data_IF_383024413785
#
_entry.id   IF_383024413785
#
_cell.length_a   1.000
_cell.length_b   1.000
_cell.length_c   1.000
_cell.angle_alpha   90.00
_cell.angle_beta   90.00
_cell.angle_gamma   90.00
#
_symmetry.space_group_name_H-M   'P 1'
#
loop_
_entity.id
_entity.type
_entity.pdbx_description
1 polymer ?
2 non-polymer ?
3 non-polymer ?
4 non-polymer ?
5 water ?
#
# COMPACT_ATOMS: atom_id res chain seq x y z
N UNK A 4 -28.55 -15.58 -11.74
CA UNK A 4 -28.63 -16.05 -10.30
C UNK A 4 -27.34 -16.54 -9.65
N UNK A 5 -26.64 -17.49 -10.25
CA UNK A 5 -25.52 -18.17 -9.58
C UNK A 5 -24.27 -18.34 -10.43
N UNK A 6 -24.20 -17.71 -11.60
CA UNK A 6 -22.96 -17.78 -12.39
C UNK A 6 -21.84 -16.96 -11.72
N UNK A 7 -20.61 -17.39 -11.96
CA UNK A 7 -19.46 -16.90 -11.25
C UNK A 7 -19.09 -15.44 -11.58
N UNK A 8 -18.49 -14.80 -10.60
CA UNK A 8 -17.82 -13.49 -10.72
C UNK A 8 -16.35 -13.84 -10.77
N UNK A 9 -15.63 -13.32 -11.76
CA UNK A 9 -14.26 -13.75 -11.96
C UNK A 9 -13.32 -12.61 -11.63
N UNK A 10 -12.37 -12.89 -10.73
CA UNK A 10 -11.42 -11.86 -10.23
C UNK A 10 -10.04 -12.31 -10.52
N UNK A 11 -9.32 -11.53 -11.34
CA UNK A 11 -7.95 -11.89 -11.66
C UNK A 11 -7.03 -11.03 -10.82
N UNK A 12 -6.06 -11.62 -10.16
CA UNK A 12 -5.16 -10.93 -9.22
C UNK A 12 -3.72 -11.19 -9.60
N UNK A 13 -2.97 -10.10 -9.83
CA UNK A 13 -1.56 -10.21 -10.10
C UNK A 13 -0.86 -9.57 -8.92
N UNK A 14 -0.09 -10.34 -8.17
CA UNK A 14 0.66 -9.78 -7.01
C UNK A 14 2.04 -10.41 -7.03
N UNK A 15 2.93 -9.85 -6.20
CA UNK A 15 4.33 -10.20 -6.16
C UNK A 15 4.66 -11.19 -5.04
N UNK A 16 4.84 -12.45 -5.40
CA UNK A 16 5.11 -13.48 -4.43
C UNK A 16 6.50 -14.12 -4.55
N UNK A 17 7.30 -13.61 -5.49
CA UNK A 17 8.71 -13.90 -5.61
C UNK A 17 9.46 -12.58 -5.86
N UNK A 18 10.77 -12.58 -5.66
CA UNK A 18 11.60 -11.39 -5.92
C UNK A 18 11.61 -10.39 -4.77
N UNK A 19 12.26 -9.22 -4.98
CA UNK A 19 12.47 -8.23 -3.93
C UNK A 19 11.20 -7.77 -3.23
N UNK A 20 10.00 -7.88 -3.85
CA UNK A 20 8.75 -7.38 -3.25
C UNK A 20 7.85 -8.53 -2.72
N UNK A 21 8.38 -9.74 -2.59
CA UNK A 21 7.57 -10.86 -2.10
C UNK A 21 7.00 -10.55 -0.68
N UNK A 22 7.70 -9.76 0.12
CA UNK A 22 7.24 -9.44 1.47
C UNK A 22 5.89 -8.73 1.49
N UNK A 23 5.57 -8.03 0.39
CA UNK A 23 4.31 -7.34 0.24
C UNK A 23 3.22 -8.21 -0.41
N UNK A 24 3.57 -9.00 -1.43
CA UNK A 24 2.55 -9.77 -2.12
C UNK A 24 2.15 -11.04 -1.42
N UNK A 25 3.08 -11.64 -0.67
CA UNK A 25 2.75 -12.87 0.10
C UNK A 25 1.56 -12.62 1.06
N UNK A 26 1.61 -11.52 1.86
CA UNK A 26 0.46 -11.27 2.70
C UNK A 26 -0.77 -10.95 1.92
N UNK A 27 -0.62 -10.33 0.76
CA UNK A 27 -1.79 -9.97 -0.02
C UNK A 27 -2.50 -11.24 -0.53
N UNK A 28 -1.72 -12.18 -1.03
CA UNK A 28 -2.21 -13.48 -1.47
C UNK A 28 -2.76 -14.27 -0.28
N UNK A 29 -2.02 -14.28 0.83
CA UNK A 29 -2.48 -15.01 2.00
C UNK A 29 -3.82 -14.53 2.49
N UNK A 30 -4.06 -13.22 2.42
CA UNK A 30 -5.28 -12.66 2.92
C UNK A 30 -6.52 -13.16 2.21
N UNK A 31 -6.29 -13.67 0.99
CA UNK A 31 -7.39 -14.16 0.19
C UNK A 31 -8.12 -15.33 0.83
N UNK A 32 -7.43 -16.05 1.73
CA UNK A 32 -8.10 -17.11 2.52
C UNK A 32 -9.30 -16.57 3.27
N UNK A 33 -9.28 -15.28 3.63
CA UNK A 33 -10.21 -14.70 4.62
C UNK A 33 -11.30 -13.84 4.03
N UNK A 34 -11.32 -13.67 2.70
CA UNK A 34 -12.35 -12.88 2.07
C UNK A 34 -13.49 -13.81 1.66
N UNK A 35 -14.63 -13.22 1.38
CA UNK A 35 -15.75 -13.98 0.91
C UNK A 35 -15.44 -14.79 -0.36
N UNK A 36 -16.10 -15.94 -0.52
CA UNK A 36 -15.85 -16.80 -1.72
C UNK A 36 -17.10 -16.85 -2.62
N UNK A 37 -18.07 -16.02 -2.28
CA UNK A 37 -19.28 -15.82 -3.07
C UNK A 37 -19.90 -14.52 -2.61
N UNK A 38 -20.54 -13.79 -3.54
CA UNK A 38 -21.29 -12.58 -3.21
C UNK A 38 -22.68 -12.63 -3.82
N UNK A 39 -23.71 -12.41 -3.00
CA UNK A 39 -25.12 -12.41 -3.46
C UNK A 39 -25.50 -13.67 -4.25
N UNK A 40 -24.95 -14.80 -3.84
CA UNK A 40 -25.27 -16.07 -4.46
C UNK A 40 -24.41 -16.42 -5.65
N UNK A 41 -23.47 -15.53 -6.03
CA UNK A 41 -22.54 -15.78 -7.12
C UNK A 41 -21.17 -16.16 -6.59
N UNK A 42 -20.71 -17.37 -6.89
CA UNK A 42 -19.40 -17.80 -6.46
C UNK A 42 -18.31 -16.95 -7.11
N UNK A 43 -17.25 -16.66 -6.36
CA UNK A 43 -16.11 -15.95 -6.90
C UNK A 43 -15.08 -16.93 -7.31
N UNK A 44 -14.62 -16.78 -8.54
CA UNK A 44 -13.53 -17.57 -9.05
C UNK A 44 -12.37 -16.59 -9.03
N UNK A 45 -11.40 -16.88 -8.17
CA UNK A 45 -10.20 -16.05 -8.07
C UNK A 45 -9.08 -16.76 -8.82
N UNK A 46 -8.38 -15.99 -9.65
CA UNK A 46 -7.24 -16.50 -10.35
C UNK A 46 -6.10 -15.61 -9.93
N UNK A 47 -5.10 -16.19 -9.27
CA UNK A 47 -3.97 -15.45 -8.74
C UNK A 47 -2.71 -15.88 -9.41
N UNK A 48 -1.96 -14.91 -9.91
CA UNK A 48 -0.67 -15.17 -10.53
C UNK A 48 0.39 -14.26 -9.99
N UNK A 49 1.56 -14.81 -9.82
CA UNK A 49 2.75 -14.03 -9.50
C UNK A 49 3.19 -13.20 -10.69
N UNK A 50 3.63 -11.97 -10.42
CA UNK A 50 4.29 -11.14 -11.47
C UNK A 50 5.78 -10.89 -11.16
N UNK A 51 6.27 -11.35 -10.01
CA UNK A 51 7.68 -11.07 -9.67
C UNK A 51 7.99 -9.57 -9.46
N UNK A 52 6.99 -8.71 -9.40
CA UNK A 52 7.21 -7.27 -9.34
C UNK A 52 7.54 -6.65 -10.68
N UNK A 53 7.47 -7.44 -11.76
CA UNK A 53 7.96 -7.05 -13.08
C UNK A 53 6.80 -6.52 -13.89
N UNK A 54 6.95 -5.27 -14.39
CA UNK A 54 5.89 -4.73 -15.19
C UNK A 54 5.51 -5.58 -16.41
N UNK A 55 6.49 -6.23 -17.05
CA UNK A 55 6.20 -7.02 -18.24
C UNK A 55 5.34 -8.26 -17.90
N UNK A 56 5.64 -8.88 -16.75
CA UNK A 56 4.87 -10.06 -16.33
C UNK A 56 3.47 -9.59 -15.87
N UNK A 57 3.40 -8.44 -15.18
CA UNK A 57 2.11 -7.95 -14.73
C UNK A 57 1.20 -7.57 -15.93
N UNK A 58 1.82 -6.96 -16.95
CA UNK A 58 1.09 -6.67 -18.19
C UNK A 58 0.51 -7.95 -18.82
N UNK A 59 1.36 -8.95 -18.93
CA UNK A 59 0.94 -10.26 -19.43
C UNK A 59 -0.21 -10.84 -18.61
N UNK A 60 -0.07 -10.83 -17.28
CA UNK A 60 -1.11 -11.42 -16.47
C UNK A 60 -2.47 -10.68 -16.66
N UNK A 61 -2.43 -9.34 -16.63
CA UNK A 61 -3.65 -8.55 -16.78
C UNK A 61 -4.29 -8.82 -18.14
N UNK A 62 -3.50 -8.82 -19.20
CA UNK A 62 -4.02 -9.08 -20.55
C UNK A 62 -4.74 -10.43 -20.64
N UNK A 63 -4.15 -11.44 -20.01
CA UNK A 63 -4.73 -12.79 -20.08
C UNK A 63 -5.94 -12.91 -19.17
N UNK A 64 -5.94 -12.19 -18.03
CA UNK A 64 -7.17 -12.10 -17.25
C UNK A 64 -8.33 -11.59 -18.03
N UNK A 65 -8.09 -10.59 -18.86
CA UNK A 65 -9.16 -9.98 -19.61
C UNK A 65 -9.64 -10.91 -20.74
N UNK A 66 -8.69 -11.42 -21.55
CA UNK A 66 -9.03 -12.04 -22.84
C UNK A 66 -9.32 -13.52 -22.68
N UNK A 67 -8.59 -14.15 -21.77
CA UNK A 67 -8.75 -15.56 -21.55
C UNK A 67 -9.68 -15.89 -20.40
N UNK A 68 -9.47 -15.25 -19.25
CA UNK A 68 -10.26 -15.56 -18.06
C UNK A 68 -11.60 -14.83 -18.07
N UNK A 69 -11.77 -13.85 -18.97
CA UNK A 69 -13.01 -13.07 -19.07
C UNK A 69 -13.31 -12.45 -17.70
N UNK A 70 -12.27 -11.91 -17.08
CA UNK A 70 -12.40 -11.38 -15.72
C UNK A 70 -13.42 -10.26 -15.65
N UNK A 71 -14.10 -10.18 -14.53
CA UNK A 71 -14.95 -9.06 -14.22
C UNK A 71 -14.19 -7.89 -13.58
N UNK A 72 -13.14 -8.21 -12.82
CA UNK A 72 -12.35 -7.22 -12.10
C UNK A 72 -10.93 -7.75 -12.05
N UNK A 73 -9.96 -6.84 -12.10
CA UNK A 73 -8.56 -7.21 -11.91
C UNK A 73 -8.02 -6.45 -10.70
N UNK A 74 -7.11 -7.10 -9.99
CA UNK A 74 -6.48 -6.54 -8.78
C UNK A 74 -4.99 -6.69 -8.86
N UNK A 75 -4.28 -5.69 -8.34
CA UNK A 75 -2.85 -5.75 -8.16
C UNK A 75 -2.18 -4.46 -8.56
N UNK A 76 -0.84 -4.42 -8.50
CA UNK A 76 0.05 -5.44 -7.98
C UNK A 76 0.52 -4.95 -6.61
N UNK A 77 1.67 -5.46 -6.17
CA UNK A 77 2.17 -5.31 -4.81
C UNK A 77 3.01 -4.00 -4.69
N UNK A 78 3.55 -3.56 -5.83
CA UNK A 78 4.44 -2.40 -5.92
C UNK A 78 4.05 -1.57 -7.14
N UNK A 79 4.56 -0.33 -7.18
CA UNK A 79 4.07 0.67 -8.11
C UNK A 79 4.28 0.32 -9.58
N UNK A 80 5.50 -0.12 -9.95
CA UNK A 80 5.73 -0.36 -11.40
C UNK A 80 4.75 -1.38 -12.05
N UNK A 81 4.57 -2.56 -11.46
CA UNK A 81 3.57 -3.49 -12.03
C UNK A 81 2.14 -2.96 -11.90
N UNK A 82 1.88 -2.13 -10.87
CA UNK A 82 0.53 -1.62 -10.70
C UNK A 82 0.19 -0.62 -11.81
N UNK A 83 1.16 0.20 -12.19
CA UNK A 83 1.01 1.06 -13.36
C UNK A 83 0.70 0.24 -14.61
N UNK A 84 1.44 -0.82 -14.78
CA UNK A 84 1.34 -1.71 -15.96
C UNK A 84 -0.08 -2.31 -16.04
N UNK A 85 -0.59 -2.74 -14.87
CA UNK A 85 -1.96 -3.28 -14.85
C UNK A 85 -3.02 -2.20 -15.09
N UNK A 86 -2.82 -0.99 -14.56
CA UNK A 86 -3.81 0.04 -14.74
C UNK A 86 -3.87 0.39 -16.25
N UNK A 87 -2.72 0.38 -16.89
CA UNK A 87 -2.67 0.70 -18.30
C UNK A 87 -3.48 -0.34 -19.09
N UNK A 88 -3.27 -1.61 -18.78
CA UNK A 88 -4.06 -2.64 -19.42
C UNK A 88 -5.55 -2.46 -19.12
N UNK A 89 -5.90 -2.26 -17.86
CA UNK A 89 -7.30 -2.18 -17.48
C UNK A 89 -8.01 -1.08 -18.22
N UNK A 90 -7.34 0.08 -18.33
CA UNK A 90 -7.99 1.23 -18.93
C UNK A 90 -8.13 1.07 -20.46
N UNK A 91 -7.31 0.24 -21.08
CA UNK A 91 -7.47 -0.08 -22.51
C UNK A 91 -8.56 -1.16 -22.72
N UNK A 92 -8.51 -2.15 -21.85
CA UNK A 92 -9.45 -3.31 -21.91
C UNK A 92 -10.88 -2.91 -21.45
N UNK A 93 -10.99 -1.83 -20.68
CA UNK A 93 -12.26 -1.35 -20.07
C UNK A 93 -12.77 -2.37 -19.02
N UNK A 94 -11.91 -2.59 -18.02
CA UNK A 94 -12.20 -3.48 -16.91
C UNK A 94 -11.82 -2.81 -15.59
N UNK A 95 -12.69 -2.95 -14.55
CA UNK A 95 -12.32 -2.34 -13.27
C UNK A 95 -11.05 -2.96 -12.73
N UNK A 96 -10.22 -2.07 -12.17
CA UNK A 96 -8.94 -2.47 -11.61
C UNK A 96 -8.83 -1.89 -10.22
N UNK A 97 -8.55 -2.74 -9.23
CA UNK A 97 -8.28 -2.31 -7.86
C UNK A 97 -6.82 -2.46 -7.59
N UNK A 98 -6.10 -1.35 -7.49
CA UNK A 98 -4.66 -1.37 -7.31
C UNK A 98 -4.34 -1.59 -5.85
N UNK A 99 -3.27 -2.35 -5.59
CA UNK A 99 -2.83 -2.61 -4.18
C UNK A 99 -1.51 -1.90 -3.82
N UNK A 100 -1.03 -1.04 -4.71
CA UNK A 100 0.14 -0.17 -4.52
C UNK A 100 -0.29 1.25 -4.94
N UNK A 101 0.33 2.26 -4.34
CA UNK A 101 0.03 3.61 -4.78
C UNK A 101 0.55 3.69 -6.25
N UNK A 102 -0.15 4.43 -7.05
CA UNK A 102 0.40 4.74 -8.31
C UNK A 102 0.00 6.13 -8.75
N UNK A 103 0.77 6.68 -9.70
CA UNK A 103 0.37 7.99 -10.20
C UNK A 103 -0.83 7.86 -11.14
N UNK A 104 -1.89 8.53 -10.75
CA UNK A 104 -3.13 8.58 -11.53
C UNK A 104 -3.04 9.72 -12.57
N UNK A 105 -3.23 9.31 -13.81
CA UNK A 105 -3.16 10.16 -14.99
C UNK A 105 -4.47 9.99 -15.72
N UNK A 106 -4.75 10.86 -16.72
CA UNK A 106 -5.96 10.65 -17.52
C UNK A 106 -6.12 9.24 -18.13
N UNK A 107 -5.00 8.66 -18.50
CA UNK A 107 -5.01 7.37 -19.11
C UNK A 107 -5.44 6.28 -18.12
N UNK A 108 -5.35 6.57 -16.81
CA UNK A 108 -5.50 5.55 -15.77
C UNK A 108 -6.73 5.69 -14.90
N UNK A 109 -7.26 6.91 -14.88
CA UNK A 109 -8.27 7.35 -13.90
C UNK A 109 -9.66 6.72 -14.07
N UNK A 110 -10.03 6.31 -15.29
CA UNK A 110 -11.42 5.87 -15.50
C UNK A 110 -11.66 4.49 -14.85
N UNK A 111 -10.71 3.58 -15.00
CA UNK A 111 -10.98 2.17 -14.64
C UNK A 111 -10.24 1.69 -13.43
N UNK A 112 -9.31 2.51 -12.88
CA UNK A 112 -8.57 2.11 -11.70
C UNK A 112 -8.98 2.85 -10.47
N UNK A 113 -9.05 2.10 -9.36
CA UNK A 113 -9.09 2.69 -8.00
C UNK A 113 -7.91 2.12 -7.22
N UNK A 114 -7.60 2.76 -6.07
CA UNK A 114 -6.39 2.51 -5.36
C UNK A 114 -6.61 2.28 -3.87
N UNK A 115 -6.22 1.15 -3.36
CA UNK A 115 -6.41 0.85 -1.96
C UNK A 115 -5.43 1.56 -1.02
N UNK A 116 -4.11 1.50 -1.34
CA UNK A 116 -3.21 2.17 -0.38
C UNK A 116 -3.43 3.66 -0.27
N UNK A 117 -3.08 4.20 0.87
CA UNK A 117 -3.18 5.60 1.11
C UNK A 117 -2.33 6.38 0.13
N UNK A 118 -2.88 7.50 -0.36
CA UNK A 118 -2.09 8.34 -1.24
C UNK A 118 -0.93 8.97 -0.46
N UNK A 119 0.16 9.19 -1.18
CA UNK A 119 1.39 9.60 -0.55
C UNK A 119 1.24 10.94 0.18
N UNK A 120 0.44 11.90 -0.32
CA UNK A 120 0.40 13.14 0.45
C UNK A 120 -0.24 13.03 1.83
N UNK A 121 -1.18 12.10 1.95
CA UNK A 121 -1.81 11.88 3.26
C UNK A 121 -0.77 11.38 4.24
N UNK A 122 0.03 10.44 3.76
CA UNK A 122 1.06 9.84 4.61
C UNK A 122 2.22 10.81 4.85
N UNK A 123 2.58 11.60 3.85
CA UNK A 123 3.65 12.58 4.03
C UNK A 123 3.25 13.60 5.07
N UNK A 124 2.01 14.04 5.05
CA UNK A 124 1.58 15.11 5.96
C UNK A 124 1.74 14.68 7.44
N UNK A 125 1.42 13.43 7.79
CA UNK A 125 1.58 12.94 9.16
C UNK A 125 3.07 12.91 9.59
N UNK A 126 3.94 12.53 8.66
CA UNK A 126 5.37 12.47 8.93
C UNK A 126 5.93 13.88 9.10
N UNK A 127 5.60 14.77 8.16
CA UNK A 127 6.14 16.15 8.22
C UNK A 127 5.63 16.91 9.44
N UNK A 128 4.37 16.67 9.85
CA UNK A 128 3.84 17.31 11.04
C UNK A 128 4.61 16.83 12.30
N UNK A 129 4.99 15.56 12.33
CA UNK A 129 5.72 15.05 13.48
C UNK A 129 7.13 15.65 13.49
N UNK A 130 7.75 15.73 12.32
CA UNK A 130 9.02 16.45 12.18
C UNK A 130 8.95 17.84 12.79
N UNK A 131 7.96 18.62 12.37
CA UNK A 131 7.80 19.99 12.88
C UNK A 131 7.56 20.04 14.37
N UNK A 132 6.73 19.12 14.88
CA UNK A 132 6.41 19.05 16.31
C UNK A 132 7.66 18.76 17.13
N UNK A 133 8.60 18.05 16.52
CA UNK A 133 9.77 17.54 17.21
C UNK A 133 11.04 18.35 16.88
N UNK A 134 10.82 19.56 16.38
CA UNK A 134 11.87 20.55 16.14
C UNK A 134 12.86 20.18 15.06
N UNK A 135 12.43 19.32 14.16
CA UNK A 135 13.23 18.95 12.99
C UNK A 135 13.20 20.11 11.99
N UNK A 136 14.38 20.48 11.51
CA UNK A 136 14.52 21.57 10.55
C UNK A 136 15.06 21.10 9.22
N UNK A 137 16.09 20.23 9.24
CA UNK A 137 16.71 19.79 8.00
C UNK A 137 16.42 18.29 7.77
N UNK A 138 16.18 17.97 6.52
CA UNK A 138 15.69 16.63 6.13
C UNK A 138 16.45 16.17 4.89
N UNK A 139 16.96 14.95 4.97
CA UNK A 139 17.55 14.27 3.79
C UNK A 139 16.61 13.17 3.29
N UNK A 140 16.84 12.73 2.05
CA UNK A 140 16.04 11.67 1.42
C UNK A 140 16.87 10.59 0.77
N UNK A 141 16.41 9.37 0.96
CA UNK A 141 16.95 8.25 0.21
C UNK A 141 15.77 7.39 -0.20
N UNK A 142 15.62 7.18 -1.49
CA UNK A 142 14.53 6.38 -2.02
C UNK A 142 14.80 5.76 -3.38
N UNK A 143 13.85 4.98 -3.85
CA UNK A 143 14.03 4.32 -5.14
C UNK A 143 14.19 5.33 -6.28
N UNK A 144 14.98 4.94 -7.24
CA UNK A 144 15.10 5.64 -8.51
C UNK A 144 13.96 5.21 -9.48
N UNK A 145 12.72 5.35 -9.02
CA UNK A 145 11.58 5.03 -9.85
C UNK A 145 10.35 5.83 -9.39
N UNK A 146 9.18 5.53 -9.96
CA UNK A 146 8.03 6.36 -9.71
C UNK A 146 7.63 6.44 -8.25
N UNK A 147 7.74 5.33 -7.51
CA UNK A 147 7.37 5.36 -6.08
C UNK A 147 8.32 6.33 -5.37
N UNK A 148 9.63 6.23 -5.63
CA UNK A 148 10.57 7.12 -4.97
C UNK A 148 10.37 8.57 -5.36
N UNK A 149 9.95 8.76 -6.62
CA UNK A 149 9.70 10.10 -7.12
C UNK A 149 8.45 10.66 -6.43
N UNK A 150 7.40 9.87 -6.32
CA UNK A 150 6.17 10.33 -5.65
C UNK A 150 6.50 10.88 -4.26
N UNK A 151 7.36 10.14 -3.55
CA UNK A 151 7.72 10.52 -2.18
C UNK A 151 8.62 11.74 -2.15
N UNK A 152 9.67 11.75 -2.97
CA UNK A 152 10.55 12.95 -2.99
C UNK A 152 9.78 14.18 -3.42
N UNK A 153 8.91 14.08 -4.43
CA UNK A 153 8.16 15.28 -4.85
C UNK A 153 7.26 15.81 -3.69
N UNK A 154 6.64 14.91 -2.99
CA UNK A 154 5.83 15.29 -1.86
C UNK A 154 6.62 15.99 -0.75
N UNK A 155 7.77 15.43 -0.37
CA UNK A 155 8.63 16.04 0.64
C UNK A 155 9.00 17.48 0.20
N UNK A 156 9.35 17.67 -1.08
CA UNK A 156 9.67 18.98 -1.61
C UNK A 156 8.45 19.89 -1.54
N UNK A 157 7.29 19.39 -2.00
CA UNK A 157 6.14 20.29 -2.13
C UNK A 157 5.51 20.56 -0.78
N UNK A 158 5.12 19.52 -0.05
CA UNK A 158 4.49 19.72 1.25
C UNK A 158 5.47 20.12 2.34
N UNK A 159 6.57 19.39 2.43
CA UNK A 159 7.58 19.58 3.49
C UNK A 159 8.12 20.99 3.48
N UNK A 160 8.50 21.46 2.29
CA UNK A 160 9.06 22.82 2.17
C UNK A 160 8.01 23.87 2.41
N UNK A 161 6.76 23.60 2.01
CA UNK A 161 5.66 24.52 2.31
C UNK A 161 5.49 24.77 3.82
N UNK A 162 5.89 23.79 4.61
CA UNK A 162 5.79 23.81 6.07
C UNK A 162 7.12 24.15 6.74
N UNK A 163 8.09 24.68 5.99
CA UNK A 163 9.30 25.24 6.57
C UNK A 163 10.46 24.27 6.67
N UNK A 164 10.27 23.00 6.28
CA UNK A 164 11.38 22.08 6.30
C UNK A 164 12.39 22.40 5.18
N UNK A 165 13.66 22.13 5.45
CA UNK A 165 14.73 22.32 4.48
C UNK A 165 15.32 20.97 4.09
N UNK A 166 15.35 20.71 2.79
CA UNK A 166 15.87 19.46 2.22
C UNK A 166 17.33 19.63 1.92
N UNK A 167 18.19 18.82 2.53
CA UNK A 167 19.64 19.06 2.41
C UNK A 167 20.43 18.00 1.63
N UNK A 168 19.74 17.04 1.05
CA UNK A 168 20.39 16.01 0.25
C UNK A 168 19.31 15.05 -0.18
N UNK A 169 19.45 14.50 -1.40
CA UNK A 169 18.61 13.43 -1.93
C UNK A 169 19.58 12.40 -2.56
N UNK A 170 19.30 11.13 -2.25
CA UNK A 170 20.02 10.00 -2.81
C UNK A 170 18.98 8.99 -3.29
N UNK A 171 19.30 8.28 -4.37
CA UNK A 171 18.44 7.21 -4.87
C UNK A 171 19.18 5.91 -4.97
N UNK A 172 18.39 4.83 -4.95
CA UNK A 172 18.95 3.49 -5.18
C UNK A 172 17.94 2.68 -5.97
N UNK A 173 18.37 1.58 -6.59
CA UNK A 173 17.47 0.73 -7.36
C UNK A 173 16.92 -0.39 -6.45
N UNK A 174 15.73 -0.84 -6.76
CA UNK A 174 15.05 -1.85 -5.94
C UNK A 174 15.88 -3.10 -5.57
N UNK A 175 16.65 -3.66 -6.55
CA UNK A 175 17.41 -4.85 -6.28
C UNK A 175 18.75 -4.62 -5.61
N UNK A 176 19.16 -3.36 -5.39
CA UNK A 176 20.51 -3.07 -4.90
C UNK A 176 20.67 -3.70 -3.54
N UNK A 177 21.86 -4.25 -3.30
CA UNK A 177 22.12 -4.88 -2.02
C UNK A 177 23.00 -4.01 -1.12
N UNK A 178 23.46 -2.87 -1.64
CA UNK A 178 24.23 -1.91 -0.87
C UNK A 178 23.74 -0.49 -1.16
N UNK A 179 23.67 0.32 -0.10
CA UNK A 179 23.51 1.78 -0.26
C UNK A 179 24.61 2.56 0.50
N UNK A 180 25.79 1.96 0.48
CA UNK A 180 26.96 2.45 1.22
C UNK A 180 27.27 3.88 0.88
N UNK A 181 27.32 4.17 -0.42
CA UNK A 181 27.70 5.48 -0.93
C UNK A 181 26.69 6.56 -0.66
N UNK A 182 25.41 6.22 -0.87
CA UNK A 182 24.33 7.14 -0.60
C UNK A 182 24.30 7.49 0.87
N UNK A 183 24.46 6.48 1.71
CA UNK A 183 24.43 6.66 3.18
C UNK A 183 25.57 7.56 3.67
N UNK A 184 26.74 7.40 3.08
CA UNK A 184 27.88 8.22 3.48
C UNK A 184 27.65 9.68 3.08
N UNK A 185 27.05 9.96 1.90
CA UNK A 185 26.69 11.35 1.59
C UNK A 185 25.68 11.97 2.55
N UNK A 186 24.69 11.19 2.96
CA UNK A 186 23.66 11.69 3.89
C UNK A 186 24.22 11.85 5.30
N UNK A 187 25.11 10.94 5.71
CA UNK A 187 25.71 11.10 7.03
C UNK A 187 26.57 12.37 7.10
N UNK A 188 27.28 12.66 6.01
CA UNK A 188 28.17 13.80 5.92
C UNK A 188 27.29 15.05 5.99
N UNK A 189 26.15 15.00 5.32
CA UNK A 189 25.21 16.15 5.34
C UNK A 189 24.58 16.36 6.70
N UNK A 190 24.45 15.28 7.46
CA UNK A 190 23.91 15.30 8.81
C UNK A 190 22.60 16.11 9.03
N UNK A 191 21.57 15.75 8.28
CA UNK A 191 20.26 16.38 8.54
C UNK A 191 19.70 15.95 9.86
N UNK A 192 18.73 16.72 10.39
CA UNK A 192 18.04 16.32 11.62
C UNK A 192 17.28 15.02 11.43
N UNK A 193 16.77 14.82 10.23
CA UNK A 193 15.99 13.63 9.92
C UNK A 193 16.23 13.18 8.51
N UNK A 194 15.98 11.90 8.26
CA UNK A 194 16.06 11.33 6.92
C UNK A 194 14.77 10.57 6.65
N UNK A 195 14.15 10.86 5.49
CA UNK A 195 12.99 10.12 4.99
C UNK A 195 13.52 9.04 4.01
N UNK A 196 13.09 7.81 4.24
CA UNK A 196 13.43 6.66 3.36
C UNK A 196 12.18 6.38 2.52
N UNK A 197 12.34 6.48 1.20
CA UNK A 197 11.27 6.21 0.25
C UNK A 197 11.42 4.86 -0.42
N UNK A 198 10.97 3.84 0.29
CA UNK A 198 11.19 2.47 -0.14
C UNK A 198 10.13 1.58 0.46
N UNK A 199 10.30 0.27 0.32
CA UNK A 199 9.26 -0.63 0.81
C UNK A 199 9.85 -1.98 1.10
N UNK A 200 9.13 -2.73 1.93
CA UNK A 200 9.57 -4.09 2.19
C UNK A 200 10.97 -4.21 2.73
N UNK A 201 11.66 -5.23 2.28
CA UNK A 201 13.04 -5.55 2.66
C UNK A 201 13.97 -4.37 2.36
N UNK A 202 13.75 -3.76 1.20
CA UNK A 202 14.59 -2.64 0.76
C UNK A 202 14.47 -1.45 1.72
N UNK A 203 13.33 -1.29 2.40
CA UNK A 203 13.18 -0.19 3.37
C UNK A 203 14.12 -0.31 4.55
N UNK A 204 14.47 -1.55 4.89
CA UNK A 204 15.34 -1.80 6.05
C UNK A 204 16.80 -1.54 5.68
N UNK A 205 17.07 -1.53 4.37
CA UNK A 205 18.46 -1.42 3.95
C UNK A 205 19.06 -0.05 4.34
N UNK A 206 18.37 1.05 3.98
CA UNK A 206 18.83 2.35 4.50
C UNK A 206 18.78 2.45 6.02
N UNK A 207 17.79 1.84 6.65
CA UNK A 207 17.65 1.83 8.12
C UNK A 207 18.93 1.32 8.79
N UNK A 208 19.36 0.14 8.38
CA UNK A 208 20.52 -0.50 8.98
C UNK A 208 21.80 0.24 8.57
N UNK A 209 21.86 0.68 7.32
CA UNK A 209 23.12 1.25 6.78
C UNK A 209 23.41 2.60 7.42
N UNK A 210 22.38 3.40 7.55
CA UNK A 210 22.52 4.73 8.18
C UNK A 210 22.99 4.61 9.63
N UNK A 211 22.36 3.73 10.41
CA UNK A 211 22.81 3.53 11.78
C UNK A 211 24.26 3.01 11.87
N UNK A 212 24.61 1.99 11.05
CA UNK A 212 25.93 1.42 11.06
C UNK A 212 26.99 2.46 10.67
N UNK A 213 26.62 3.41 9.80
CA UNK A 213 27.53 4.47 9.38
C UNK A 213 27.48 5.71 10.31
N UNK A 214 26.84 5.59 11.47
CA UNK A 214 26.93 6.61 12.50
C UNK A 214 25.86 7.67 12.52
N UNK A 215 24.80 7.50 11.73
CA UNK A 215 23.72 8.48 11.71
C UNK A 215 22.97 8.45 13.04
N UNK A 216 22.77 9.63 13.63
CA UNK A 216 22.13 9.75 14.95
C UNK A 216 20.81 10.47 14.93
N UNK A 217 20.35 10.89 13.75
CA UNK A 217 19.12 11.65 13.67
C UNK A 217 17.91 10.72 13.60
N UNK A 218 16.75 11.32 13.43
CA UNK A 218 15.49 10.60 13.30
C UNK A 218 15.33 10.07 11.87
N UNK A 219 14.85 8.83 11.76
CA UNK A 219 14.59 8.24 10.47
C UNK A 219 13.11 8.00 10.36
N UNK A 220 12.58 8.34 9.17
CA UNK A 220 11.13 8.28 8.87
C UNK A 220 10.96 7.32 7.71
N UNK A 221 9.98 6.46 7.82
CA UNK A 221 9.71 5.41 6.83
C UNK A 221 8.28 5.57 6.31
N UNK A 222 8.10 5.13 5.08
CA UNK A 222 6.79 5.23 4.45
C UNK A 222 5.92 4.02 4.78
N UNK A 223 4.66 4.08 4.30
CA UNK A 223 3.74 2.98 4.55
C UNK A 223 4.10 1.71 3.82
N UNK A 224 5.03 1.84 2.88
CA UNK A 224 5.60 0.67 2.26
C UNK A 224 6.43 -0.23 3.17
N UNK A 225 6.77 0.26 4.38
CA UNK A 225 7.60 -0.48 5.31
C UNK A 225 6.81 -1.25 6.38
N UNK A 226 5.47 -1.14 6.38
CA UNK A 226 4.63 -1.48 7.53
C UNK A 226 4.28 -2.97 7.58
N UNK A 227 5.29 -3.78 7.88
CA UNK A 227 5.10 -5.18 8.23
C UNK A 227 6.17 -5.62 9.22
N UNK A 228 6.06 -6.86 9.72
CA UNK A 228 7.07 -7.38 10.62
C UNK A 228 8.41 -7.56 10.00
N UNK A 229 8.43 -7.80 8.69
CA UNK A 229 9.70 -7.99 7.99
C UNK A 229 10.64 -6.82 8.30
N UNK A 230 10.11 -5.62 8.48
CA UNK A 230 10.98 -4.49 8.72
C UNK A 230 11.75 -4.63 10.03
N UNK A 231 11.06 -4.97 11.10
CA UNK A 231 11.66 -5.21 12.41
C UNK A 231 12.59 -6.44 12.39
N UNK A 232 12.15 -7.53 11.75
CA UNK A 232 12.96 -8.73 11.63
C UNK A 232 14.31 -8.40 11.01
N UNK A 233 14.31 -7.68 9.89
CA UNK A 233 15.52 -7.39 9.14
C UNK A 233 16.36 -6.28 9.78
N UNK A 234 15.71 -5.17 10.14
CA UNK A 234 16.45 -4.03 10.67
C UNK A 234 16.93 -4.21 12.15
N UNK A 235 16.28 -5.08 12.91
CA UNK A 235 16.68 -5.36 14.30
C UNK A 235 16.75 -4.11 15.16
N UNK A 236 17.87 -3.97 15.87
CA UNK A 236 18.07 -2.84 16.78
C UNK A 236 18.00 -1.50 16.02
N UNK A 237 18.40 -1.50 14.75
CA UNK A 237 18.41 -0.27 13.95
C UNK A 237 17.01 0.30 13.74
N UNK A 238 15.98 -0.54 13.89
CA UNK A 238 14.58 -0.11 13.75
C UNK A 238 14.09 0.72 14.94
N UNK A 239 14.75 0.61 16.08
CA UNK A 239 14.30 1.35 17.26
C UNK A 239 14.14 2.84 16.96
N UNK A 240 13.02 3.41 17.38
CA UNK A 240 12.82 4.83 17.27
C UNK A 240 12.37 5.34 15.92
N UNK A 241 12.27 4.44 14.94
CA UNK A 241 11.82 4.81 13.64
C UNK A 241 10.40 5.45 13.74
N UNK A 242 10.09 6.38 12.84
CA UNK A 242 8.72 6.95 12.71
C UNK A 242 8.21 6.47 11.35
N UNK A 243 7.06 5.82 11.36
CA UNK A 243 6.54 5.17 10.18
C UNK A 243 5.04 5.50 9.96
N UNK A 244 4.68 5.93 8.76
CA UNK A 244 3.26 6.13 8.38
C UNK A 244 2.68 4.74 8.17
N UNK A 245 1.45 4.54 8.58
CA UNK A 245 0.82 3.23 8.44
C UNK A 245 -0.67 3.38 8.35
N UNK A 246 -1.32 2.41 7.74
CA UNK A 246 -2.75 2.41 7.88
C UNK A 246 -3.20 1.89 9.23
N UNK A 247 -4.47 2.09 9.53
CA UNK A 247 -4.96 1.69 10.85
C UNK A 247 -5.11 0.22 11.14
N UNK A 248 -4.99 -0.61 10.10
CA UNK A 248 -5.01 -2.05 10.28
C UNK A 248 -3.90 -2.54 11.23
N UNK A 249 -2.84 -1.75 11.38
CA UNK A 249 -1.76 -2.14 12.26
C UNK A 249 -2.19 -2.10 13.74
N UNK A 250 -3.26 -1.38 14.04
CA UNK A 250 -3.71 -1.33 15.45
C UNK A 250 -5.24 -1.11 15.56
N UNK A 251 -6.04 -2.11 15.21
CA UNK A 251 -7.45 -2.01 15.45
C UNK A 251 -7.85 -2.01 16.95
N UNK A 252 -7.07 -2.67 17.79
CA UNK A 252 -7.40 -2.79 19.22
C UNK A 252 -7.47 -1.41 19.85
N UNK A 253 -6.60 -0.51 19.40
CA UNK A 253 -6.54 0.87 19.90
C UNK A 253 -7.58 1.84 19.44
N UNK A 254 -8.41 1.44 18.47
CA UNK A 254 -9.37 2.33 17.88
C UNK A 254 -10.59 2.38 18.77
N UNK A 255 -11.24 3.54 18.72
CA UNK A 255 -12.55 3.69 19.33
C UNK A 255 -13.55 2.76 18.68
N UNK A 256 -14.49 2.23 19.48
CA UNK A 256 -15.55 1.39 18.93
C UNK A 256 -16.41 2.13 17.88
N UNK A 257 -16.46 3.44 17.96
CA UNK A 257 -17.17 4.23 16.94
C UNK A 257 -16.43 4.27 15.57
N UNK A 258 -15.13 3.95 15.52
CA UNK A 258 -14.43 3.99 14.25
C UNK A 258 -14.93 2.93 13.28
N UNK A 259 -15.31 3.37 12.07
CA UNK A 259 -15.82 2.46 11.04
C UNK A 259 -14.80 1.40 10.63
N UNK A 260 -13.51 1.71 10.81
CA UNK A 260 -12.45 0.80 10.49
C UNK A 260 -12.22 -0.28 11.53
N UNK A 261 -12.77 -0.14 12.73
CA UNK A 261 -12.41 -1.04 13.81
C UNK A 261 -12.90 -2.44 13.53
N UNK A 262 -14.17 -2.61 13.23
CA UNK A 262 -14.64 -4.01 13.05
C UNK A 262 -14.00 -4.75 11.90
N UNK A 263 -13.88 -4.10 10.72
CA UNK A 263 -13.17 -4.86 9.67
C UNK A 263 -11.71 -5.13 10.00
N UNK A 264 -11.06 -4.18 10.66
CA UNK A 264 -9.68 -4.40 11.01
C UNK A 264 -9.51 -5.49 12.04
N UNK A 265 -10.36 -5.50 13.05
CA UNK A 265 -10.36 -6.55 14.09
C UNK A 265 -10.65 -7.90 13.46
N UNK A 266 -11.58 -7.94 12.51
CA UNK A 266 -11.91 -9.22 11.85
C UNK A 266 -10.72 -9.76 11.09
N UNK A 267 -10.02 -8.93 10.31
CA UNK A 267 -8.87 -9.37 9.57
C UNK A 267 -7.74 -9.80 10.49
N UNK A 268 -7.33 -8.96 11.42
CA UNK A 268 -6.11 -9.31 12.17
C UNK A 268 -6.31 -10.59 13.00
N UNK A 269 -7.51 -10.78 13.53
CA UNK A 269 -7.79 -11.97 14.34
C UNK A 269 -7.62 -13.23 13.49
N UNK A 270 -8.24 -13.27 12.30
CA UNK A 270 -8.17 -14.52 11.53
C UNK A 270 -6.80 -14.68 10.88
N UNK A 271 -6.24 -13.58 10.40
CA UNK A 271 -4.93 -13.64 9.79
C UNK A 271 -3.90 -14.14 10.79
N UNK A 272 -3.91 -13.53 11.96
CA UNK A 272 -2.90 -13.86 12.99
C UNK A 272 -3.16 -15.20 13.69
N UNK A 273 -4.39 -15.67 13.67
CA UNK A 273 -4.68 -17.05 14.07
C UNK A 273 -3.91 -18.03 13.20
N UNK A 274 -3.89 -17.75 11.88
CA UNK A 274 -3.22 -18.65 10.96
C UNK A 274 -1.72 -18.43 10.95
N UNK A 275 -1.30 -17.17 10.88
CA UNK A 275 0.08 -16.82 10.57
C UNK A 275 0.93 -16.38 11.77
N UNK A 276 0.30 -16.27 12.91
CA UNK A 276 1.04 -16.07 14.15
C UNK A 276 0.87 -14.67 14.71
N UNK A 277 1.29 -14.53 15.98
CA UNK A 277 1.16 -13.21 16.63
C UNK A 277 1.98 -12.15 15.89
N UNK A 278 1.40 -10.96 15.78
CA UNK A 278 1.98 -9.80 15.15
C UNK A 278 2.29 -10.00 13.66
N UNK A 279 1.62 -10.96 13.01
CA UNK A 279 1.83 -11.21 11.56
C UNK A 279 1.04 -10.25 10.69
N UNK A 280 0.15 -9.47 11.28
CA UNK A 280 -0.57 -8.43 10.52
C UNK A 280 0.37 -7.51 9.72
N UNK A 281 -0.12 -7.03 8.59
CA UNK A 281 0.63 -6.08 7.77
C UNK A 281 -0.30 -5.13 7.05
N UNK A 282 0.24 -3.96 6.69
CA UNK A 282 -0.35 -3.02 5.78
C UNK A 282 -0.98 -3.75 4.55
N UNK A 283 -0.23 -4.72 4.05
CA UNK A 283 -0.45 -5.32 2.68
C UNK A 283 -1.61 -6.30 2.74
N UNK A 284 -1.65 -7.10 3.80
CA UNK A 284 -2.81 -7.96 4.01
C UNK A 284 -4.09 -7.10 4.04
N UNK A 285 -3.99 -5.94 4.66
CA UNK A 285 -5.12 -5.03 4.72
C UNK A 285 -5.66 -4.65 3.35
N UNK A 286 -4.78 -4.29 2.45
CA UNK A 286 -5.20 -3.91 1.11
C UNK A 286 -5.98 -4.96 0.33
N UNK A 287 -5.49 -6.19 0.32
CA UNK A 287 -6.12 -7.32 -0.34
C UNK A 287 -7.54 -7.54 0.25
N UNK A 288 -7.57 -7.58 1.59
CA UNK A 288 -8.80 -7.83 2.26
C UNK A 288 -9.78 -6.73 1.94
N UNK A 289 -9.26 -5.49 1.92
CA UNK A 289 -10.13 -4.35 1.75
C UNK A 289 -10.68 -4.30 0.30
N UNK A 290 -9.91 -4.78 -0.68
CA UNK A 290 -10.39 -4.86 -2.08
C UNK A 290 -11.66 -5.68 -2.14
N UNK A 291 -11.74 -6.76 -1.35
CA UNK A 291 -12.97 -7.56 -1.26
C UNK A 291 -14.07 -6.86 -0.48
N UNK A 292 -13.73 -6.09 0.55
CA UNK A 292 -14.76 -5.24 1.18
C UNK A 292 -15.40 -4.25 0.16
N UNK A 293 -14.58 -3.69 -0.74
CA UNK A 293 -15.11 -2.80 -1.76
C UNK A 293 -16.02 -3.63 -2.70
N UNK A 294 -15.60 -4.84 -3.06
CA UNK A 294 -16.39 -5.73 -3.94
C UNK A 294 -17.73 -6.16 -3.32
N UNK A 295 -17.71 -6.44 -2.01
CA UNK A 295 -18.96 -6.74 -1.32
C UNK A 295 -19.99 -5.60 -1.46
N UNK A 296 -19.49 -4.35 -1.53
CA UNK A 296 -20.36 -3.21 -1.64
C UNK A 296 -20.80 -2.96 -3.10
N UNK A 297 -19.86 -3.05 -4.05
CA UNK A 297 -20.20 -2.65 -5.42
C UNK A 297 -20.86 -3.75 -6.24
N UNK A 298 -20.57 -5.02 -5.94
CA UNK A 298 -21.11 -6.15 -6.72
C UNK A 298 -22.66 -6.20 -6.67
N UNK A 299 -23.26 -6.09 -5.46
CA UNK A 299 -24.74 -6.15 -5.46
C UNK A 299 -25.39 -5.03 -6.25
N UNK A 300 -24.74 -3.88 -6.26
CA UNK A 300 -25.23 -2.75 -7.06
C UNK A 300 -25.10 -3.07 -8.56
N UNK A 301 -23.97 -3.62 -8.99
CA UNK A 301 -23.77 -3.93 -10.41
C UNK A 301 -24.72 -5.01 -10.90
N UNK A 302 -24.99 -5.97 -10.01
CA UNK A 302 -25.87 -7.09 -10.31
C UNK A 302 -27.28 -6.69 -10.68
N UNK A 303 -27.74 -5.52 -10.24
CA UNK A 303 -29.05 -5.04 -10.58
C UNK A 303 -29.12 -4.71 -12.06
N UNK A 304 -27.97 -4.36 -12.63
CA UNK A 304 -27.91 -3.82 -14.00
C UNK A 304 -27.44 -4.84 -15.03
N UNK A 305 -26.69 -5.84 -14.59
CA UNK A 305 -26.08 -6.75 -15.53
C UNK A 305 -25.66 -8.01 -14.87
N UNK A 306 -25.42 -9.01 -15.69
CA UNK A 306 -24.95 -10.30 -15.22
C UNK A 306 -23.42 -10.34 -15.29
N UNK A 307 -22.79 -11.05 -14.36
CA UNK A 307 -21.33 -11.22 -14.46
C UNK A 307 -20.89 -11.84 -15.80
N UNK A 308 -19.67 -11.53 -16.23
CA UNK A 308 -19.12 -12.07 -17.47
C UNK A 308 -19.52 -11.28 -18.71
N UNK A 309 -20.10 -10.11 -18.51
CA UNK A 309 -20.48 -9.22 -19.59
C UNK A 309 -19.78 -7.87 -19.43
N UNK A 310 -19.67 -7.13 -20.52
CA UNK A 310 -19.04 -5.80 -20.48
C UNK A 310 -19.91 -4.84 -19.69
N UNK A 311 -21.22 -5.04 -19.79
CA UNK A 311 -22.18 -4.23 -19.06
C UNK A 311 -21.93 -4.38 -17.55
N UNK A 312 -21.48 -5.55 -17.11
CA UNK A 312 -21.20 -5.74 -15.67
C UNK A 312 -19.95 -4.97 -15.28
N UNK A 313 -18.93 -5.01 -16.13
CA UNK A 313 -17.70 -4.26 -15.85
C UNK A 313 -18.03 -2.76 -15.73
N UNK A 314 -18.85 -2.28 -16.64
CA UNK A 314 -19.29 -0.89 -16.63
C UNK A 314 -20.08 -0.54 -15.38
N UNK A 315 -20.98 -1.45 -14.97
CA UNK A 315 -21.84 -1.25 -13.80
C UNK A 315 -20.99 -1.22 -12.52
N UNK A 316 -19.96 -2.05 -12.46
CA UNK A 316 -19.01 -2.00 -11.33
C UNK A 316 -18.31 -0.65 -11.30
N UNK A 317 -17.83 -0.19 -12.45
CA UNK A 317 -17.17 1.11 -12.52
C UNK A 317 -18.04 2.22 -11.97
N UNK A 318 -19.28 2.30 -12.45
CA UNK A 318 -20.22 3.29 -11.95
C UNK A 318 -20.50 3.16 -10.44
N UNK A 319 -20.49 1.93 -9.93
CA UNK A 319 -20.81 1.66 -8.52
C UNK A 319 -19.67 2.19 -7.61
N UNK A 320 -18.43 2.22 -8.09
CA UNK A 320 -17.35 2.83 -7.30
C UNK A 320 -17.70 4.28 -6.98
N UNK A 321 -18.43 4.92 -7.90
CA UNK A 321 -18.73 6.30 -7.75
C UNK A 321 -19.96 6.49 -6.91
N UNK A 322 -20.88 5.52 -6.87
CA UNK A 322 -22.15 5.76 -6.16
C UNK A 322 -22.17 5.21 -4.73
N UNK A 323 -21.39 4.19 -4.46
CA UNK A 323 -21.35 3.58 -3.13
C UNK A 323 -20.43 4.35 -2.23
N UNK A 324 -21.02 4.97 -1.21
CA UNK A 324 -20.31 5.87 -0.29
C UNK A 324 -19.95 5.20 1.04
N UNK A 325 -18.91 5.74 1.65
CA UNK A 325 -18.36 5.26 2.91
C UNK A 325 -18.18 3.77 2.99
N UNK A 326 -17.33 3.24 2.10
CA UNK A 326 -17.03 1.81 2.13
C UNK A 326 -16.06 1.61 3.28
N UNK A 327 -16.52 0.96 4.33
CA UNK A 327 -15.68 0.71 5.47
C UNK A 327 -14.77 -0.48 5.21
N UNK A 328 -13.50 -0.32 5.55
CA UNK A 328 -12.52 -1.36 5.37
C UNK A 328 -11.49 -1.25 6.51
N UNK A 329 -10.56 -2.16 6.52
CA UNK A 329 -9.59 -2.22 7.59
C UNK A 329 -8.65 -1.01 7.57
N UNK A 330 -8.37 -0.51 6.36
CA UNK A 330 -7.39 0.58 6.14
C UNK A 330 -7.93 1.98 6.04
N UNK A 331 -9.24 2.09 6.04
CA UNK A 331 -9.82 3.38 5.86
C UNK A 331 -11.28 3.28 5.47
N UNK A 332 -11.83 4.46 5.16
CA UNK A 332 -13.22 4.59 4.69
C UNK A 332 -13.19 5.24 3.31
N UNK A 333 -13.68 4.50 2.30
CA UNK A 333 -13.47 4.83 0.88
C UNK A 333 -14.64 5.55 0.31
N UNK A 334 -14.33 6.69 -0.34
CA UNK A 334 -15.27 7.50 -1.10
C UNK A 334 -14.62 7.89 -2.43
N UNK A 335 -14.82 7.06 -3.45
CA UNK A 335 -14.18 7.31 -4.75
C UNK A 335 -14.98 8.35 -5.52
N UNK A 336 -14.28 9.16 -6.32
CA UNK A 336 -14.90 10.14 -7.20
C UNK A 336 -14.22 10.01 -8.54
N UNK A 337 -14.66 10.78 -9.54
CA UNK A 337 -14.04 10.71 -10.88
C UNK A 337 -12.60 11.16 -10.84
N UNK A 338 -12.29 12.12 -9.98
CA UNK A 338 -10.92 12.64 -9.89
C UNK A 338 -10.13 12.12 -8.70
N UNK A 339 -10.80 11.65 -7.65
CA UNK A 339 -10.05 11.04 -6.54
C UNK A 339 -10.25 9.53 -6.60
N UNK A 340 -9.22 8.81 -7.07
CA UNK A 340 -9.30 7.37 -7.29
C UNK A 340 -8.73 6.62 -6.10
N UNK A 341 -8.25 7.37 -5.10
CA UNK A 341 -7.84 6.76 -3.81
C UNK A 341 -9.03 6.76 -2.83
N UNK A 342 -9.65 7.91 -2.63
CA UNK A 342 -10.90 7.98 -1.88
C UNK A 342 -10.78 7.98 -0.38
N UNK A 343 -9.59 8.33 0.12
CA UNK A 343 -9.31 8.18 1.55
C UNK A 343 -9.07 9.54 2.23
N UNK A 344 -9.24 9.58 3.56
CA UNK A 344 -9.00 10.77 4.34
C UNK A 344 -8.26 10.46 5.65
N UNK A 345 -8.36 11.30 6.70
CA UNK A 345 -7.47 11.08 7.88
C UNK A 345 -7.79 9.84 8.68
N UNK A 346 -8.98 9.26 8.48
CA UNK A 346 -9.31 7.97 9.07
C UNK A 346 -8.45 6.83 8.52
N UNK A 347 -7.63 7.16 7.51
CA UNK A 347 -6.87 6.12 6.88
C UNK A 347 -5.44 6.11 7.33
N UNK A 348 -5.06 6.81 8.39
CA UNK A 348 -3.63 6.73 8.77
C UNK A 348 -3.39 6.92 10.25
N UNK A 349 -2.33 6.24 10.70
CA UNK A 349 -1.75 6.37 12.01
C UNK A 349 -0.24 6.51 11.86
N UNK A 350 0.41 6.87 12.95
CA UNK A 350 1.86 6.96 13.00
C UNK A 350 2.38 5.94 14.02
N UNK A 351 3.30 5.10 13.57
CA UNK A 351 3.95 4.12 14.41
C UNK A 351 5.42 4.38 14.70
N UNK A 352 5.87 3.89 15.84
CA UNK A 352 7.30 3.79 16.08
C UNK A 352 7.62 2.35 16.46
N UNK A 353 8.89 2.08 16.74
CA UNK A 353 9.29 0.76 17.20
C UNK A 353 10.02 0.93 18.52
N UNK A 354 9.55 0.18 19.52
CA UNK A 354 10.12 0.20 20.87
C UNK A 354 10.25 -1.26 21.31
N UNK A 355 11.48 -1.67 21.61
CA UNK A 355 11.79 -3.01 22.05
C UNK A 355 11.26 -4.05 21.09
N UNK A 356 11.47 -3.81 19.80
CA UNK A 356 11.18 -4.79 18.75
C UNK A 356 9.69 -4.98 18.46
N UNK A 357 8.86 -4.04 18.93
CA UNK A 357 7.44 -4.05 18.67
C UNK A 357 6.93 -2.67 18.14
N UNK A 358 5.95 -2.70 17.24
CA UNK A 358 5.32 -1.48 16.79
C UNK A 358 4.47 -0.89 17.91
N UNK A 359 4.58 0.44 18.09
CA UNK A 359 3.77 1.18 19.08
C UNK A 359 3.23 2.42 18.38
N UNK A 360 1.97 2.74 18.64
CA UNK A 360 1.36 3.91 18.12
C UNK A 360 2.01 5.13 18.76
N UNK A 361 2.21 6.14 17.91
CA UNK A 361 2.64 7.46 18.37
C UNK A 361 1.45 8.41 18.39
N UNK A 362 1.23 9.00 19.55
CA UNK A 362 0.11 9.92 19.74
C UNK A 362 0.53 11.40 19.60
X LIG B 1 4.19 0.97 -3.95
X LIG B 1 2.70 -0.72 -1.36
X LIG B 1 1.51 -0.50 -0.59
X LIG B 1 1.45 0.56 0.29
X LIG B 1 2.48 1.46 0.41
X LIG B 1 3.60 1.26 -0.41
X LIG B 1 3.73 0.20 -1.26
X LIG B 1 0.34 0.74 1.10
X LIG B 1 5.05 0.07 -1.96
X LIG B 1 5.15 0.54 -3.33
X LIG B 1 6.40 0.33 -4.00
X LIG B 1 7.39 -0.19 -3.46
X LIG B 1 6.39 0.64 -5.23
X LIG C 1 -0.03 -12.01 -24.25
X LIG C 1 -1.11 -12.90 -23.77
X LIG C 1 -0.33 -11.50 -25.60
X LIG C 1 0.15 -10.86 -23.32
X LIG C 1 1.19 -12.80 -24.27
X LIG D 1 27.51 -1.98 2.83
X LIG D 1 27.60 -2.94 3.96
X LIG D 1 26.67 -2.56 1.75
X LIG D 1 26.87 -0.72 3.30
X LIG D 1 28.86 -1.75 2.26
X LIG E 1 10.91 22.62 13.12
X LIG E 1 10.72 23.14 11.80
X LIG E 1 10.37 23.58 14.18
X LIG E 1 9.14 23.10 14.70
X LIG F 1 7.86 2.74 -12.38
X LIG F 1 8.87 3.76 -12.56
X LIG F 1 6.38 3.19 -12.52
X LIG F 1 5.85 2.90 -13.82
#
# INVERSE_FOLDING_TARGET
SNAETNEITVGISVTTTGPAAALGIPERNALEFVVKEISGHPIKIIVLDDGGDPTAATTNARRFVTESKADVIMGSSVTPPSVAISNVANEAQIPHIALAPLPITPERAKWSVVMPQPIPIMGKVLYEHMKKNNVKTVGYIGYSDSYGDLWFNDLKKQGEAMGLKIVGEERFARPDTSVAGQALKLVAANPDAILVGASGTAAALPQTTLRERGYNGLIYQTHGAASMDFIRIAGKSAEGVLMASGPVMDPEGQDDTALTKKPGMALVKVYEEKYGPSSRSQFAGHSYDAFKVLERVVPVALKKAKPGTQEFREALREAFLTEKDIAASQGVYNFTETDRYGLDDRSRILLTVKNGKYVIVK
ENO O4 C9 C8 C7 C6 C5 C4 O3 C3 C2 C1 O2 O1
SO4 S O1 O2 O3 O4
SO4 S O1 O2 O3 O4
EDO C1 O1 C2 O2
EDO C1 O1 C2 O2
#
